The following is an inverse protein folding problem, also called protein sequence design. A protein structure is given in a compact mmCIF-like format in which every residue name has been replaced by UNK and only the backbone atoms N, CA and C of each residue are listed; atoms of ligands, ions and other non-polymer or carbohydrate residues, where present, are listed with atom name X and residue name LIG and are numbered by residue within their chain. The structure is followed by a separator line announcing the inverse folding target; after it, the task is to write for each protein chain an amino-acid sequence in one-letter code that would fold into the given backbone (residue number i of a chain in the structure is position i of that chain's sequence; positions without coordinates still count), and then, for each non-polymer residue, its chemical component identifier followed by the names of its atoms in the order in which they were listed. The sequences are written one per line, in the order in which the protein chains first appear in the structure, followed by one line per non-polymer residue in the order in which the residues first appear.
data_IF_987476816910
#
_entry.id   IF_987476816910
#
_cell.length_a   1.000
_cell.length_b   1.000
_cell.length_c   1.000
_cell.angle_alpha   90.00
_cell.angle_beta   90.00
_cell.angle_gamma   90.00
#
_symmetry.space_group_name_H-M   'P 1'
#
loop_
_entity.id
_entity.type
_entity.pdbx_description
1 polymer ?
#
# COMPACT_ATOMS: atom_id res chain seq x y z
N UNK A 1 -28.21 14.48 10.86
CA UNK A 1 -29.02 14.53 9.79
C UNK A 1 -28.46 16.03 9.58
N UNK A 2 -27.35 16.80 8.64
CA UNK A 2 -26.98 17.70 8.05
C UNK A 2 -27.19 18.28 6.80
N UNK A 3 -27.30 17.51 5.61
CA UNK A 3 -27.29 17.74 4.45
C UNK A 3 -28.67 17.85 4.44
N UNK A 4 -28.91 18.68 3.18
CA UNK A 4 -30.60 19.32 2.14
C UNK A 4 -30.99 17.94 2.22
N UNK A 5 -32.28 18.19 1.95
CA UNK A 5 -33.25 17.22 1.12
C UNK A 5 -33.11 16.83 -0.27
N UNK A 6 -33.29 16.47 -1.10
CA UNK A 6 -33.06 15.70 -2.08
C UNK A 6 -33.60 17.28 -3.14
N UNK A 7 -34.96 17.63 -2.51
CA UNK A 7 -35.44 19.22 -3.32
C UNK A 7 -34.64 20.43 -2.68
N UNK A 8 -33.90 19.90 -1.98
CA UNK A 8 -32.60 21.35 -1.95
C UNK A 8 -33.18 22.22 -0.49
N UNK A 9 -34.32 21.55 0.22
CA UNK A 9 -34.62 22.66 1.38
C UNK A 9 -33.72 22.07 2.53
N UNK A 10 -33.47 23.01 3.70
CA UNK A 10 -32.91 22.99 4.60
C UNK A 10 -34.04 22.04 5.77
N UNK A 11 -32.88 21.46 6.14
CA UNK A 11 -33.52 20.51 7.26
C UNK A 11 -33.06 21.13 8.95
N UNK A 12 -34.26 20.94 9.64
CA UNK A 12 -34.52 21.48 11.02
C UNK A 12 -33.41 20.11 11.89
N UNK A 13 -32.58 20.52 12.77
CA UNK A 13 -31.77 19.84 13.56
C UNK A 13 -33.00 18.79 14.42
N UNK A 14 -33.13 17.93 14.53
CA UNK A 14 -34.44 17.45 15.62
C UNK A 14 -33.68 16.29 16.52
N UNK A 15 -32.58 16.41 16.84
CA UNK A 15 -31.48 15.76 17.67
C UNK A 15 -30.20 16.71 17.61
N UNK A 16 -29.66 15.96 18.93
CA UNK A 16 -27.64 16.07 19.11
C UNK A 16 -27.08 14.98 18.24
N UNK A 17 -25.90 15.29 18.23
CA UNK A 17 -24.78 13.94 17.18
C UNK A 17 -24.43 13.09 18.56
N UNK A 18 -24.84 11.79 17.51
CA UNK A 18 -24.68 10.22 18.79
C UNK A 18 -23.00 9.83 18.27
N UNK A 19 -22.67 9.32 19.24
CA UNK A 19 -21.39 8.60 19.28
C UNK A 19 -21.56 7.24 18.16
N UNK A 20 -22.31 6.80 17.60
CA UNK A 20 -22.22 5.70 16.22
C UNK A 20 -22.36 6.60 15.43
N UNK A 21 -22.66 7.65 15.29
CA UNK A 21 -22.74 8.16 13.63
C UNK A 21 -21.40 9.06 13.73
N UNK A 22 -19.94 8.74 14.69
CA UNK A 22 -18.85 9.39 15.00
C UNK A 22 -17.71 9.28 13.33
N UNK A 23 -17.46 10.24 13.00
CA UNK A 23 -16.27 10.05 12.18
C UNK A 23 -14.85 10.10 12.80
N UNK A 24 -14.01 9.87 12.03
CA UNK A 24 -12.70 10.18 12.09
C UNK A 24 -11.93 10.68 11.54
N UNK A 25 -10.65 11.38 11.89
CA UNK A 25 -9.59 11.86 10.56
C UNK A 25 -8.85 10.78 9.88
N UNK A 26 -8.66 11.01 9.04
CA UNK A 26 -7.60 9.84 7.82
C UNK A 26 -6.46 9.96 8.13
N UNK A 27 -5.62 8.98 7.67
CA UNK A 27 -4.47 8.50 8.04
C UNK A 27 -3.12 8.98 7.78
N UNK A 28 -3.68 9.29 6.01
CA UNK A 28 -2.36 9.77 5.17
C UNK A 28 -1.04 9.41 5.57
N UNK A 29 -0.92 8.24 5.44
CA UNK A 29 -0.06 7.52 5.52
C UNK A 29 0.93 7.45 4.41
N UNK A 30 2.32 7.76 4.86
CA UNK A 30 3.52 8.58 4.25
C UNK A 30 4.78 6.91 4.39
N UNK A 31 5.58 7.18 3.12
CA UNK A 31 6.54 6.01 3.19
C UNK A 31 7.71 7.06 4.28
N UNK A 32 7.97 6.04 4.97
CA UNK A 32 9.36 6.43 5.60
C UNK A 32 9.77 5.05 6.84
N UNK A 33 10.80 5.16 6.98
CA UNK A 33 11.66 3.87 7.76
C UNK A 33 10.79 3.78 9.28
N UNK A 34 10.34 5.06 9.68
CA UNK A 34 9.89 4.88 11.07
C UNK A 34 8.87 4.40 11.05
N UNK A 35 8.65 2.99 11.24
CA UNK A 35 6.99 2.29 11.02
C UNK A 35 6.18 3.34 12.27
N UNK A 36 5.23 3.68 12.00
CA UNK A 36 4.54 4.31 13.29
C UNK A 36 2.75 3.76 13.06
N UNK A 37 2.57 3.00 13.58
CA UNK A 37 0.62 2.53 13.35
C UNK A 37 0.29 2.81 14.97
N UNK A 38 -1.20 3.29 14.77
CA UNK A 38 -1.22 3.95 16.10
C UNK A 38 -2.34 2.26 16.60
N UNK A 39 -3.27 2.06 17.66
CA UNK A 39 -3.94 1.08 17.92
C UNK A 39 -5.09 2.09 18.09
N UNK A 40 -6.39 1.78 17.27
CA UNK A 40 -7.80 2.81 17.26
C UNK A 40 -8.99 1.67 18.34
N UNK A 41 -9.78 2.15 19.16
CA UNK A 41 -10.21 1.30 19.82
C UNK A 41 -11.67 2.03 19.31
N UNK A 42 -12.99 0.92 19.00
CA UNK A 42 -13.68 1.25 17.91
C UNK A 42 -14.90 0.77 18.91
N UNK A 43 -16.46 0.83 18.25
CA UNK A 43 -17.56 -0.05 18.80
C UNK A 43 -17.15 -1.51 19.26
N UNK A 44 -17.91 -1.92 20.54
CA UNK A 44 -17.83 -2.93 20.38
C UNK A 44 -16.75 -3.83 21.05
N UNK A 45 -15.39 -3.04 21.52
CA UNK A 45 -14.21 -3.69 21.77
C UNK A 45 -13.45 -3.69 20.68
N UNK A 46 -13.71 -4.07 19.49
CA UNK A 46 -12.97 -3.99 18.30
C UNK A 46 -12.06 -3.21 18.11
N UNK A 47 -10.75 -3.38 17.49
CA UNK A 47 -9.66 -2.52 17.05
C UNK A 47 -9.46 -1.94 15.23
N UNK A 48 -8.73 -1.64 15.26
CA UNK A 48 -8.27 -0.97 13.98
C UNK A 48 -7.22 0.20 14.00
N UNK A 49 -6.34 -1.23 13.46
CA UNK A 49 -4.81 -0.11 13.06
C UNK A 49 -4.67 0.77 12.02
N UNK A 50 -4.39 1.83 12.61
CA UNK A 50 -3.80 2.97 11.64
C UNK A 50 -2.95 3.29 11.37
N UNK A 51 -1.80 2.65 10.52
CA UNK A 51 -0.88 3.45 10.12
C UNK A 51 -0.48 4.40 9.44
N UNK A 52 0.69 4.94 10.13
CA UNK A 52 0.47 6.43 9.42
C UNK A 52 2.34 6.90 8.96
N UNK A 53 2.93 5.86 9.37
CA UNK A 53 4.12 5.38 8.45
C UNK A 53 4.75 4.66 8.27
N UNK A 54 4.69 3.93 7.34
CA UNK A 54 4.91 2.70 7.06
C UNK A 54 6.57 2.51 5.42
N UNK A 55 7.38 1.76 5.37
CA UNK A 55 8.22 1.70 4.64
C UNK A 55 8.58 0.22 3.55
N UNK A 56 7.45 -0.95 4.70
CA UNK A 56 7.68 -2.15 3.90
C UNK A 56 6.49 -2.70 3.72
N UNK A 57 6.10 -3.43 2.94
CA UNK A 57 5.08 -4.28 2.55
C UNK A 57 5.07 -5.43 2.22
N UNK A 58 4.14 -6.27 1.92
CA UNK A 58 4.04 -7.59 1.56
C UNK A 58 3.37 -7.98 -0.01
N UNK A 59 3.87 -7.96 -0.93
CA UNK A 59 3.27 -7.89 -2.04
C UNK A 59 3.60 -9.63 -3.04
N UNK A 60 2.62 -9.85 -3.85
CA UNK A 60 2.14 -11.13 -4.43
C UNK A 60 2.62 -10.53 -5.97
N UNK A 61 3.52 -11.90 -6.64
CA UNK A 61 3.74 -11.97 -8.09
C UNK A 61 2.70 -12.96 -8.67
N UNK A 62 1.41 -12.43 -9.25
CA UNK A 62 0.46 -13.19 -9.88
C UNK A 62 0.65 -14.47 -10.57
N UNK A 63 1.76 -14.34 -11.71
CA UNK A 63 2.09 -15.19 -12.35
C UNK A 63 2.42 -16.41 -12.13
N UNK A 64 3.67 -16.29 -10.81
CA UNK A 64 4.50 -17.11 -10.60
C UNK A 64 4.28 -17.69 -9.00
N UNK A 65 2.89 -16.92 -8.36
CA UNK A 65 2.21 -17.41 -7.32
C UNK A 65 2.93 -16.99 -6.06
N UNK A 66 3.94 -16.09 -5.96
CA UNK A 66 5.00 -16.23 -5.01
C UNK A 66 4.34 -14.40 -3.96
N UNK A 67 4.66 -14.45 -2.92
CA UNK A 67 4.34 -13.46 -1.92
C UNK A 67 5.92 -13.18 -1.32
N UNK A 68 6.34 -11.47 -1.07
CA UNK A 68 7.68 -11.59 -0.42
C UNK A 68 7.11 -10.32 0.04
N UNK A 69 8.26 -9.70 1.33
CA UNK A 69 8.06 -8.73 2.29
C UNK A 69 8.91 -7.88 1.18
N UNK A 70 8.76 -7.14 0.63
CA UNK A 70 9.61 -5.94 0.41
C UNK A 70 9.40 -4.51 0.58
N UNK A 71 10.27 -3.77 0.54
CA UNK A 71 10.42 -2.13 0.98
C UNK A 71 9.40 -1.44 -1.07
N UNK A 72 8.88 -0.26 0.12
CA UNK A 72 8.05 0.63 -0.89
C UNK A 72 9.09 1.66 -1.22
N UNK A 73 9.40 2.28 -2.45
CA UNK A 73 10.54 3.25 -3.34
C UNK A 73 9.75 4.49 -3.08
N UNK A 74 8.65 4.37 -3.89
CA UNK A 74 7.74 5.34 -3.91
C UNK A 74 6.53 5.69 -4.71
N UNK A 75 5.52 6.57 -4.60
CA UNK A 75 4.64 6.12 -5.43
C UNK A 75 4.37 7.00 -6.40
N UNK A 76 4.33 6.21 -7.35
CA UNK A 76 4.57 6.74 -8.82
C UNK A 76 2.95 7.34 -9.64
N UNK A 77 1.96 6.82 -9.18
CA UNK A 77 0.61 7.33 -9.91
C UNK A 77 -0.49 6.85 -8.78
N UNK A 78 -1.75 7.96 -8.35
CA UNK A 78 -2.93 7.39 -8.21
C UNK A 78 -4.25 7.67 -8.63
N UNK A 79 -5.09 7.15 -9.28
CA UNK A 79 -6.51 7.89 -9.89
C UNK A 79 -6.81 8.54 -9.05
N UNK A 80 -7.04 8.59 -7.67
CA UNK A 80 -8.28 9.54 -7.25
C UNK A 80 -7.52 10.71 -6.86
N UNK A 81 -6.71 11.10 -6.59
CA UNK A 81 -6.00 12.50 -6.31
C UNK A 81 -4.15 12.20 -6.75
N UNK A 82 -3.34 13.47 -6.98
CA UNK A 82 -2.47 13.14 -7.32
C UNK A 82 -0.88 13.71 -6.40
N UNK A 83 -1.69 14.37 -5.39
CA UNK A 83 -1.44 14.81 -4.17
C UNK A 83 -1.18 13.57 -2.89
N UNK A 84 -1.80 12.32 -3.09
CA UNK A 84 -2.11 11.31 -2.21
C UNK A 84 -1.05 10.26 -2.43
N UNK A 85 -0.58 9.69 -1.12
CA UNK A 85 0.32 8.96 -1.18
C UNK A 85 0.04 7.39 -0.85
N UNK A 86 -0.27 6.47 0.18
CA UNK A 86 0.32 5.32 0.33
C UNK A 86 -1.95 5.11 0.49
N UNK A 87 -2.32 4.74 -0.26
CA UNK A 87 -3.83 4.99 -0.63
C UNK A 87 -4.45 3.19 -1.24
N UNK A 88 -5.61 2.60 -1.17
CA UNK A 88 -5.74 1.90 -1.76
C UNK A 88 -5.83 1.90 -3.20
N UNK A 89 -5.99 1.23 -4.30
CA UNK A 89 -5.25 1.55 -5.64
C UNK A 89 -4.23 2.20 -5.93
N UNK A 90 -3.66 2.92 -4.65
CA UNK A 90 -1.89 3.80 -5.51
C UNK A 90 -0.81 2.30 -6.24
N UNK A 91 -0.87 3.23 -7.38
CA UNK A 91 0.53 2.18 -8.34
C UNK A 91 2.16 2.49 -7.29
N UNK A 92 2.54 1.48 -6.96
CA UNK A 92 3.93 2.14 -6.06
C UNK A 92 4.93 1.43 -6.56
N UNK A 93 6.42 1.84 -7.01
CA UNK A 93 7.53 0.88 -7.11
C UNK A 93 8.07 0.55 -5.80
N UNK A 94 8.24 -0.72 -6.42
CA UNK A 94 8.99 -1.57 -4.81
C UNK A 94 9.85 -2.30 -5.01
N UNK A 95 10.85 -2.99 -4.07
CA UNK A 95 12.29 -3.14 -4.46
C UNK A 95 11.73 -4.47 -5.08
N UNK A 96 12.92 -4.91 -5.76
CA UNK A 96 12.84 -6.30 -6.54
C UNK A 96 13.78 -7.44 -6.16
N UNK A 97 14.80 -6.82 -5.06
CA UNK A 97 15.54 -8.17 -5.10
C UNK A 97 14.74 -9.04 -4.38
N UNK A 98 14.15 -9.64 -3.65
CA UNK A 98 13.48 -10.38 -3.45
C UNK A 98 12.92 -11.39 -3.99
N UNK A 99 12.21 -10.62 -5.11
CA UNK A 99 11.65 -11.29 -6.38
C UNK A 99 13.04 -12.15 -6.90
N UNK A 100 13.78 -11.22 -7.46
CA UNK A 100 14.74 -11.79 -8.00
C UNK A 100 15.68 -13.15 -7.49
N UNK A 101 15.93 -13.11 -5.76
CA UNK A 101 16.57 -13.71 -5.49
C UNK A 101 15.46 -15.16 -5.62
N UNK A 102 14.60 -15.51 -5.12
CA UNK A 102 13.75 -16.12 -5.32
C UNK A 102 13.68 -16.82 -7.05
N UNK A 103 13.32 -15.98 -7.81
CA UNK A 103 13.69 -16.49 -9.04
C UNK A 103 14.60 -17.23 -9.74
N UNK A 104 16.20 -16.61 -8.78
CA UNK A 104 17.06 -17.42 -9.27
C UNK A 104 17.47 -19.12 -8.79
N UNK A 105 16.57 -18.83 -7.46
CA UNK A 105 16.58 -20.18 -6.43
C UNK A 105 15.57 -20.99 -6.89
N UNK A 106 14.47 -20.27 -7.66
CA UNK A 106 13.44 -21.83 -7.80
C UNK A 106 13.61 -22.24 -9.80
N UNK A 107 14.44 -21.10 -10.46
CA UNK A 107 14.33 -21.38 -12.19
C UNK A 107 16.17 -21.72 -12.69
N UNK A 108 16.81 -20.78 -11.87
CA UNK A 108 18.72 -21.37 -11.60
C UNK A 108 18.84 -20.12 -12.52
N UNK A 109 17.68 -19.36 -13.22
CA UNK A 109 17.73 -17.75 -14.25
C UNK A 109 18.10 -17.00 -13.42
N UNK A 110 19.58 -16.00 -14.00
CA UNK A 110 19.33 -14.69 -12.89
C UNK A 110 18.80 -13.42 -14.23
N UNK A 111 18.12 -12.86 -13.68
CA UNK A 111 17.03 -11.59 -14.33
C UNK A 111 17.80 -10.63 -14.53
N UNK A 112 18.09 -9.90 -15.72
CA UNK A 112 18.64 -8.44 -15.24
C UNK A 112 20.16 -8.54 -15.85
N UNK A 113 20.69 -9.56 -15.93
CA UNK A 113 21.68 -9.80 -16.85
C UNK A 113 21.43 -9.47 -18.23
N UNK A 114 21.69 -8.18 -19.18
CA UNK A 114 21.95 -7.97 -20.49
C UNK A 114 22.48 -8.97 -21.43
N UNK A 115 22.05 -9.55 -22.18
CA UNK A 115 22.91 -10.61 -22.74
C UNK A 115 24.11 -9.28 -23.94
N UNK A 116 24.72 -8.81 -23.34
CA UNK A 116 26.27 -8.41 -23.88
C UNK A 116 27.14 -9.06 -23.27
N UNK A 117 28.32 -10.42 -24.48
CA UNK A 117 29.45 -10.88 -24.04
C UNK A 117 29.25 -11.80 -22.84
N UNK A 118 28.99 -11.64 -21.77
CA UNK A 118 29.45 -12.81 -20.48
C UNK A 118 29.26 -14.26 -21.08
N UNK A 119 28.41 -14.07 -21.62
CA UNK A 119 28.19 -16.54 -21.95
C UNK A 119 29.11 -17.11 -22.62
N UNK A 120 30.30 -16.19 -23.55
CA UNK A 120 31.92 -16.73 -24.18
C UNK A 120 32.49 -17.04 -23.03
N UNK A 121 32.68 -16.29 -21.74
CA UNK A 121 33.98 -16.89 -21.03
C UNK A 121 33.63 -17.84 -19.71
N UNK A 122 32.70 -18.38 -20.11
CA UNK A 122 32.18 -19.42 -18.90
C UNK A 122 32.17 -21.26 -19.74
N UNK A 123 32.44 -21.20 -21.02
CA UNK A 123 32.48 -22.39 -21.55
C UNK A 123 33.98 -22.51 -22.24
N UNK A 124 34.92 -22.05 -21.77
CA UNK A 124 36.49 -22.64 -21.92
C UNK A 124 37.02 -22.08 -20.21
N UNK A 125 37.42 -23.55 -19.74
CA UNK A 125 38.07 -23.43 -17.88
C UNK A 125 37.19 -24.48 -17.67
#
# INVERSE_FOLDING_TARGET
MHKRRATGGKKKAWRKKRKYELGRQPANTKISSNKTVRRVRVCGGNVKWRALRLDTGNYSWGSEAVTRKTCILDVVYNASNNELTLVKSAIVQVDAAPFKQWYLQHYGVDIGRKKKAADAAKKEG
#
